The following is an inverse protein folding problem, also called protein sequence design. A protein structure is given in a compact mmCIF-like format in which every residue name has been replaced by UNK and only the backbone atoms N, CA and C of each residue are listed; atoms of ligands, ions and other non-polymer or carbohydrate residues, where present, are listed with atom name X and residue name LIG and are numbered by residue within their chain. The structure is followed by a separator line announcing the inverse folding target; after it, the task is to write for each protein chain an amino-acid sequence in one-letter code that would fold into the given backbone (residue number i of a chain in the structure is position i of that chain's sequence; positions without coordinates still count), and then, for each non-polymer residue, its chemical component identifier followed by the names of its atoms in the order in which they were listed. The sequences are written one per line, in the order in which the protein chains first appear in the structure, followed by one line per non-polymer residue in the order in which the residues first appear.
data_IF_327727330390
#
_entry.id   IF_327727330390
#
_cell.length_a   1.000
_cell.length_b   1.000
_cell.length_c   1.000
_cell.angle_alpha   90.00
_cell.angle_beta   90.00
_cell.angle_gamma   90.00
#
_symmetry.space_group_name_H-M   'P 1'
#
loop_
_entity.id
_entity.type
_entity.pdbx_description
1 polymer ?
#
# COMPACT_ATOMS: atom_id res chain seq x y z
N UNK A 1 -17.94 6.83 -5.79
CA UNK A 1 -18.66 5.11 -5.94
C UNK A 1 -19.59 4.93 -7.35
N UNK A 2 -19.64 3.92 -7.38
CA UNK A 2 -20.35 3.52 -9.09
C UNK A 2 -22.53 3.75 -8.67
N UNK A 3 -22.92 4.40 -9.07
CA UNK A 3 -24.10 5.02 -9.23
C UNK A 3 -25.13 3.63 -8.98
N UNK A 4 -24.70 2.49 -9.44
CA UNK A 4 -25.48 1.12 -9.01
C UNK A 4 -25.41 0.90 -7.97
N UNK A 5 -24.23 1.01 -7.01
CA UNK A 5 -24.02 0.53 -5.44
C UNK A 5 -24.15 1.75 -4.81
N UNK A 6 -24.52 2.95 -5.05
CA UNK A 6 -25.27 4.26 -4.83
C UNK A 6 -26.87 4.21 -4.41
N UNK A 7 -27.44 3.35 -5.25
CA UNK A 7 -28.64 3.22 -5.25
C UNK A 7 -29.24 2.03 -4.36
N UNK A 8 -28.66 0.70 -4.46
CA UNK A 8 -28.97 -0.22 -3.79
C UNK A 8 -28.03 -0.95 -3.25
N UNK A 9 -27.93 -1.64 -2.09
CA UNK A 9 -27.20 -2.60 -1.23
C UNK A 9 -26.91 -4.28 -2.45
N UNK A 10 -28.21 -4.39 -2.24
CA UNK A 10 -28.17 -5.77 -2.60
C UNK A 10 -27.20 -5.90 -3.89
N UNK A 11 -27.38 -5.13 -4.57
CA UNK A 11 -26.33 -4.51 -6.11
C UNK A 11 -24.61 -4.93 -5.64
N UNK A 12 -24.38 -4.32 -4.65
CA UNK A 12 -23.14 -4.05 -4.29
C UNK A 12 -22.80 -5.53 -3.61
N UNK A 13 -23.65 -6.20 -2.79
CA UNK A 13 -23.69 -7.41 -2.01
C UNK A 13 -23.58 -8.28 -3.28
N UNK A 14 -24.67 -8.08 -4.49
CA UNK A 14 -24.35 -9.34 -5.47
C UNK A 14 -22.59 -8.91 -6.16
N UNK A 15 -22.20 -8.06 -6.87
CA UNK A 15 -20.81 -7.75 -7.12
C UNK A 15 -19.74 -8.50 -6.30
N UNK A 16 -20.05 -7.99 -4.86
CA UNK A 16 -18.87 -8.24 -3.71
C UNK A 16 -18.87 -9.25 -2.79
N UNK A 17 -20.08 -9.82 -2.97
CA UNK A 17 -20.41 -10.95 -2.18
C UNK A 17 -20.71 -10.09 -0.56
N UNK A 18 -20.56 -11.35 0.52
CA UNK A 18 -20.50 -10.92 1.98
C UNK A 18 -18.71 -10.93 2.29
N UNK A 19 -18.47 -10.10 3.47
CA UNK A 19 -17.38 -9.65 3.49
C UNK A 19 -16.43 -10.65 4.40
N UNK A 20 -15.60 -11.42 4.42
CA UNK A 20 -15.22 -12.31 4.89
C UNK A 20 -14.48 -11.87 6.57
N UNK A 21 -14.70 -12.56 7.21
CA UNK A 21 -14.31 -12.06 8.70
C UNK A 21 -12.35 -12.12 8.59
N UNK A 22 -12.41 -10.58 8.82
CA UNK A 22 -11.30 -10.18 9.48
C UNK A 22 -11.02 -9.12 7.98
N UNK A 23 -11.60 -9.22 7.17
CA UNK A 23 -11.38 -8.02 6.29
C UNK A 23 -12.35 -6.95 6.30
N UNK A 24 -11.90 -5.49 5.11
CA UNK A 24 -12.99 -4.49 4.84
C UNK A 24 -12.83 -4.24 3.35
N UNK A 25 -13.61 -3.33 3.14
CA UNK A 25 -13.25 -2.97 1.49
C UNK A 25 -12.71 -1.98 1.22
N UNK A 26 -11.76 -2.45 0.44
CA UNK A 26 -10.20 -1.89 0.06
C UNK A 26 -10.45 -1.37 -1.25
N UNK A 27 -9.74 -0.20 -2.01
CA UNK A 27 -9.55 0.28 -3.55
C UNK A 27 -8.57 -0.48 -4.24
N UNK A 28 -8.24 -1.10 -4.95
CA UNK A 28 -7.18 -1.56 -5.46
C UNK A 28 -6.04 -0.52 -6.28
N UNK A 29 -6.81 0.55 -6.71
CA UNK A 29 -6.01 1.56 -7.54
C UNK A 29 -6.76 2.91 -6.12
N UNK A 30 -6.22 3.17 -5.44
CA UNK A 30 -6.65 4.66 -4.45
C UNK A 30 -7.18 6.07 -5.38
N UNK A 31 -6.50 6.05 -6.15
CA UNK A 31 -6.79 7.01 -7.08
C UNK A 31 -8.18 6.69 -7.67
N UNK A 32 -9.04 5.63 -8.26
CA UNK A 32 -10.32 5.66 -8.47
C UNK A 32 -11.36 5.28 -7.76
N UNK A 33 -12.64 5.48 -7.76
CA UNK A 33 -13.72 5.28 -7.50
C UNK A 33 -13.94 3.44 -6.56
N UNK A 34 -15.19 3.92 -6.39
CA UNK A 34 -15.54 2.45 -5.77
C UNK A 34 -16.58 1.73 -6.78
N UNK A 35 -16.16 0.61 -7.59
CA UNK A 35 -16.82 0.09 -7.99
C UNK A 35 -16.45 -1.79 -8.62
N UNK A 36 -17.11 -2.71 -9.11
CA UNK A 36 -16.61 -4.10 -8.68
C UNK A 36 -15.26 -3.94 -9.21
N UNK A 37 -14.62 -4.18 -10.68
CA UNK A 37 -13.53 -4.01 -10.39
C UNK A 37 -12.45 -3.40 -9.94
N UNK A 38 -12.60 -2.03 -9.19
CA UNK A 38 -11.68 -1.42 -8.03
C UNK A 38 -11.97 -1.88 -6.98
N UNK A 39 -12.83 -2.45 -6.46
CA UNK A 39 -12.57 -3.27 -5.47
C UNK A 39 -12.45 -4.19 -4.81
N UNK A 40 -12.21 -4.72 -3.49
CA UNK A 40 -12.02 -5.54 -2.91
C UNK A 40 -12.03 -5.77 -1.67
N UNK A 41 -12.34 -7.30 -1.21
CA UNK A 41 -12.20 -7.26 0.67
C UNK A 41 -10.63 -7.54 0.91
N UNK A 42 -10.04 -7.00 1.44
CA UNK A 42 -8.91 -6.58 2.19
C UNK A 42 -8.75 -7.01 3.29
N UNK A 43 -6.92 -7.31 3.61
CA UNK A 43 -6.65 -7.35 5.28
C UNK A 43 -5.99 -5.60 5.87
N UNK A 44 -6.01 -5.50 6.80
CA UNK A 44 -5.74 -3.83 7.27
C UNK A 44 -4.43 -4.01 6.72
N UNK A 45 -3.82 -5.10 6.70
CA UNK A 45 -2.17 -5.54 5.84
C UNK A 45 -1.98 -4.90 4.31
N UNK A 46 -2.86 -5.49 3.99
CA UNK A 46 -2.93 -5.22 1.88
C UNK A 46 -3.41 -4.15 2.14
N UNK A 47 -4.39 -3.21 3.03
CA UNK A 47 -4.92 -1.93 2.77
C UNK A 47 -3.68 -0.61 2.79
N UNK A 48 -3.00 -1.25 3.90
CA UNK A 48 -1.66 -0.68 4.11
C UNK A 48 -0.81 -0.54 2.88
N UNK A 49 -0.67 -1.40 2.06
CA UNK A 49 0.33 -0.93 1.03
C UNK A 49 -0.34 -0.22 0.07
N UNK A 50 -1.89 -0.37 -0.61
CA UNK A 50 -2.25 0.53 -1.28
C UNK A 50 -2.85 2.50 -0.94
N UNK A 51 -2.31 2.49 0.69
CA UNK A 51 -2.13 4.32 0.88
C UNK A 51 -0.88 4.79 -0.33
N UNK A 52 -1.76 6.14 -0.36
CA UNK A 52 -1.26 6.96 -1.15
C UNK A 52 -0.12 7.84 -0.51
N UNK A 53 -0.15 7.97 1.15
CA UNK A 53 0.95 8.52 2.08
C UNK A 53 1.95 7.72 2.16
N UNK A 54 2.40 6.15 2.08
CA UNK A 54 3.70 5.79 1.47
C UNK A 54 4.49 5.82 0.80
N UNK A 55 5.44 6.31 0.95
CA UNK A 55 6.71 6.66 0.89
C UNK A 55 7.28 5.28 0.30
N UNK A 56 7.43 5.98 -1.77
CA UNK A 56 7.67 4.96 -2.46
C UNK A 56 9.57 5.28 -3.15
N UNK A 57 9.94 3.94 -3.39
CA UNK A 57 11.29 4.65 -3.48
C UNK A 57 11.43 3.57 -4.56
N UNK A 58 12.20 3.84 -5.37
CA UNK A 58 13.38 3.13 -6.79
C UNK A 58 14.44 2.47 -6.22
N UNK A 59 13.98 0.89 -6.56
CA UNK A 59 15.36 -0.33 -6.08
C UNK A 59 15.06 -0.94 -7.50
N UNK A 60 16.77 -1.10 -8.16
CA UNK A 60 17.10 -2.07 -9.53
C UNK A 60 15.84 -1.41 -10.38
N UNK A 61 15.48 -0.40 -11.03
CA UNK A 61 14.34 0.06 -12.11
C UNK A 61 13.15 -0.17 -11.33
N UNK A 62 12.38 -1.08 -10.17
CA UNK A 62 11.13 -1.06 -9.63
C UNK A 62 11.20 -0.11 -9.14
N UNK A 63 9.89 0.41 -8.80
CA UNK A 63 9.25 1.31 -7.41
C UNK A 63 8.59 0.33 -6.16
N UNK A 64 8.75 0.50 -5.27
CA UNK A 64 8.32 -0.15 -3.99
C UNK A 64 8.07 0.80 -2.55
N UNK A 65 7.39 0.43 -1.66
CA UNK A 65 7.02 1.20 -0.62
C UNK A 65 8.41 1.29 0.09
N UNK A 66 8.93 2.22 0.53
CA UNK A 66 10.01 2.29 1.65
C UNK A 66 10.00 1.10 2.78
N UNK A 67 9.05 0.45 3.32
CA UNK A 67 8.69 -0.45 3.91
C UNK A 67 9.34 -1.92 3.73
N UNK A 68 8.47 -2.11 2.08
CA UNK A 68 8.69 -3.28 1.69
C UNK A 68 10.68 -3.19 1.28
N UNK A 69 11.19 -2.33 0.86
CA UNK A 69 12.42 -2.15 0.57
C UNK A 69 12.83 -2.19 2.01
N UNK A 70 13.08 -1.60 3.24
CA UNK A 70 13.82 -2.03 4.33
C UNK A 70 13.60 -3.02 4.67
N UNK A 71 12.48 -4.10 4.36
CA UNK A 71 12.44 -5.53 5.12
C UNK A 71 12.93 -6.22 3.74
N UNK A 72 13.55 -5.68 2.50
CA UNK A 72 13.83 -6.55 1.34
C UNK A 72 15.56 -6.48 1.77
N UNK A 73 15.93 -5.32 2.08
CA UNK A 73 17.13 -4.95 2.68
C UNK A 73 17.77 -5.78 4.05
N UNK A 74 16.81 -5.97 4.49
CA UNK A 74 16.91 -6.84 6.00
C UNK A 74 17.29 -5.46 6.94
N UNK A 75 17.08 -4.12 6.96
CA UNK A 75 17.35 -3.01 7.63
C UNK A 75 16.52 -2.24 8.64
N UNK A 76 16.69 -1.81 9.45
CA UNK A 76 15.55 -0.85 10.34
C UNK A 76 14.92 0.06 9.65
N UNK A 77 13.62 -0.42 9.90
CA UNK A 77 12.55 1.21 8.54
C UNK A 77 12.88 2.01 8.84
N UNK A 78 12.72 2.39 10.82
CA UNK A 78 12.77 3.25 11.53
C UNK A 78 13.99 4.22 10.67
N UNK A 79 15.05 4.01 11.13
CA UNK A 79 16.17 4.34 10.82
C UNK A 79 16.18 5.09 8.95
N UNK A 80 16.33 4.33 8.35
CA UNK A 80 16.17 4.10 6.91
C UNK A 80 14.83 5.36 6.65
N UNK A 81 13.75 5.15 6.91
CA UNK A 81 13.03 6.38 6.42
C UNK A 81 13.55 7.87 6.84
N UNK A 82 13.95 7.96 8.09
CA UNK A 82 15.01 9.49 8.68
C UNK A 82 15.66 9.71 7.45
N UNK A 83 16.65 8.29 7.28
CA UNK A 83 17.51 8.77 6.11
C UNK A 83 17.30 9.49 4.90
N UNK A 84 15.82 8.61 4.39
CA UNK A 84 15.36 9.45 2.95
C UNK A 84 14.44 10.09 3.02
N UNK A 85 13.78 10.20 3.86
CA UNK A 85 12.58 11.26 4.31
C UNK A 85 13.00 12.55 4.74
N UNK A 86 13.84 12.59 5.87
CA UNK A 86 14.23 13.86 6.26
C UNK A 86 15.90 14.45 6.32
N UNK A 87 16.68 13.42 5.22
CA UNK A 87 18.18 13.72 5.07
C UNK A 87 18.54 13.58 3.39
N UNK A 88 17.23 13.17 2.89
CA UNK A 88 17.31 13.15 1.66
C UNK A 88 18.16 12.15 0.69
N UNK A 89 18.25 11.36 1.45
CA UNK A 89 19.28 9.96 1.10
C UNK A 89 18.80 8.91 0.49
N UNK A 90 19.74 8.75 -0.71
CA UNK A 90 19.22 7.66 -1.67
C UNK A 90 19.13 6.56 -1.12
N UNK A 91 17.79 5.72 -1.30
CA UNK A 91 17.36 4.79 -0.46
C UNK A 91 18.32 3.48 -0.45
N UNK A 92 18.83 3.19 -1.96
CA UNK A 92 20.37 2.38 -1.78
C UNK A 92 21.29 2.68 -0.75
N UNK A 93 21.89 3.78 -0.74
CA UNK A 93 23.05 4.48 -0.16
C UNK A 93 22.84 4.37 1.47
N UNK A 94 21.10 4.53 1.89
CA UNK A 94 21.13 4.76 3.40
C UNK A 94 20.88 3.29 3.48
N UNK A 95 20.14 2.26 2.80
CA UNK A 95 20.60 1.05 3.24
C UNK A 95 21.68 0.11 3.29
N UNK A 96 23.08 0.73 2.48
CA UNK A 96 24.31 0.24 2.54
C UNK A 96 24.47 0.62 4.09
N UNK A 97 24.50 2.04 4.19
CA UNK A 97 25.09 2.47 5.00
C UNK A 97 24.49 1.47 6.68
N UNK A 98 23.51 1.48 6.95
CA UNK A 98 22.85 0.76 7.99
C UNK A 98 23.77 -1.11 8.20
N UNK A 99 23.93 -1.58 6.39
CA UNK A 99 24.31 -2.76 6.89
C UNK A 99 25.94 -2.54 7.06
N UNK A 100 26.81 -1.33 7.16
CA UNK A 100 27.90 -1.23 7.30
C UNK A 100 28.31 -0.34 8.44
N UNK A 101 27.18 -1.11 10.04
CA UNK A 101 27.29 -0.98 10.68
C UNK A 101 27.23 -1.55 11.89
#
# INVERSE_FOLDING_TARGET
MCPEWSRDFETFLGDMGECPPGKSIDRINPDDGYRPDNCRWATTSQQARTRTDNVLVEHDGKKMILKDFAALKGVNYKTLHNYVRYKGMEPDEAAARLLSR
#
